data_IF_621283963602
#
_entry.id   IF_621283963602
#
_cell.length_a   1.000
_cell.length_b   1.000
_cell.length_c   1.000
_cell.angle_alpha   90.00
_cell.angle_beta   90.00
_cell.angle_gamma   90.00
#
_symmetry.space_group_name_H-M   'P 1'
#
loop_
_entity.id
_entity.type
_entity.pdbx_description
1 polymer ?
#
# COMPACT_ATOMS: atom_id res chain seq x y z
N UNK A 1 15.06 -7.99 20.97
CA UNK A 1 14.75 -8.52 19.81
C UNK A 1 14.07 -9.15 19.22
N UNK A 2 12.94 -9.19 18.49
CA UNK A 2 11.82 -9.97 17.74
C UNK A 2 12.47 -10.96 16.43
N UNK A 3 13.20 -12.15 16.79
CA UNK A 3 13.54 -12.74 15.80
C UNK A 3 12.60 -13.36 14.53
N UNK A 4 11.18 -13.55 15.35
CA UNK A 4 9.94 -14.38 14.89
C UNK A 4 9.52 -13.56 13.91
N UNK A 5 9.74 -12.10 13.97
CA UNK A 5 9.32 -11.03 12.44
C UNK A 5 10.58 -11.09 11.15
N UNK A 6 11.14 -11.38 11.48
CA UNK A 6 11.95 -12.09 10.35
C UNK A 6 11.64 -12.82 9.13
N UNK A 7 10.75 -14.18 10.18
CA UNK A 7 10.57 -15.21 9.00
C UNK A 7 9.02 -15.18 8.87
N UNK A 8 8.03 -14.42 9.67
CA UNK A 8 6.76 -15.09 9.71
C UNK A 8 6.66 -14.05 9.29
N UNK A 9 5.23 -13.89 7.63
CA UNK A 9 4.88 -12.94 7.05
C UNK A 9 3.77 -12.01 7.84
N UNK A 10 4.02 -10.37 7.70
CA UNK A 10 3.21 -9.41 8.35
C UNK A 10 3.76 -9.21 9.45
N UNK A 11 4.45 -10.27 10.46
CA UNK A 11 5.24 -9.58 11.66
C UNK A 11 6.11 -8.60 11.44
N UNK A 12 7.05 -8.29 10.37
CA UNK A 12 8.43 -7.90 9.87
C UNK A 12 7.33 -6.11 9.83
N UNK A 13 6.59 -6.11 8.99
CA UNK A 13 5.46 -5.19 8.64
C UNK A 13 4.91 -4.09 9.96
N UNK A 14 4.34 -5.19 10.83
CA UNK A 14 3.97 -4.45 12.10
C UNK A 14 5.24 -4.14 12.88
N UNK A 15 6.39 -4.82 13.39
CA UNK A 15 7.28 -4.22 13.93
C UNK A 15 7.69 -3.07 13.15
N UNK A 16 8.02 -2.80 11.94
CA UNK A 16 8.78 -1.76 11.26
C UNK A 16 7.94 -0.72 10.83
N UNK A 17 7.00 -0.93 10.51
CA UNK A 17 5.78 0.21 10.28
C UNK A 17 4.47 0.65 10.67
N UNK A 18 3.98 -0.73 11.71
CA UNK A 18 3.21 -0.14 12.60
C UNK A 18 3.37 -0.07 13.93
N UNK A 19 4.50 0.26 14.51
CA UNK A 19 4.68 1.01 15.62
C UNK A 19 4.09 1.54 17.05
N UNK A 20 3.08 2.25 16.58
CA UNK A 20 1.93 2.44 17.21
C UNK A 20 0.66 2.30 16.90
N UNK A 21 -0.23 2.70 18.20
CA UNK A 21 -1.90 2.30 17.85
C UNK A 21 -2.70 2.94 16.96
N UNK A 22 -2.12 4.18 16.97
CA UNK A 22 -2.88 5.27 15.76
C UNK A 22 -2.39 5.10 14.25
N UNK A 23 -0.94 4.50 14.01
CA UNK A 23 -0.65 4.02 13.23
C UNK A 23 -1.33 2.31 12.63
N UNK A 24 -1.28 1.44 13.12
CA UNK A 24 -2.38 0.02 13.01
C UNK A 24 -3.37 0.93 12.71
N UNK A 25 -4.75 1.66 13.46
CA UNK A 25 -5.74 2.15 13.44
C UNK A 25 -5.72 2.70 11.88
N UNK A 26 -5.30 3.68 11.68
CA UNK A 26 -4.35 4.12 10.39
C UNK A 26 -4.28 3.20 8.63
N UNK A 27 -3.42 2.42 9.43
CA UNK A 27 -3.63 1.38 8.27
C UNK A 27 -4.28 0.06 8.60
N UNK A 28 -5.21 -0.15 9.21
CA UNK A 28 -6.62 -0.86 9.06
C UNK A 28 -7.75 0.46 8.18
N UNK A 29 -7.81 1.30 8.61
CA UNK A 29 -8.77 2.03 8.03
C UNK A 29 -8.40 2.80 6.76
N UNK A 30 -7.25 2.56 6.31
CA UNK A 30 -6.60 3.07 4.71
C UNK A 30 -6.53 2.06 3.65
N UNK A 31 -6.49 1.14 4.40
CA UNK A 31 -6.02 -0.18 3.69
C UNK A 31 -6.97 -1.69 3.62
N UNK A 32 -6.79 -2.49 4.97
CA UNK A 32 -8.25 -3.31 4.86
C UNK A 32 -9.70 -2.70 4.83
N UNK A 33 -10.17 -2.09 5.52
CA UNK A 33 -11.16 -1.85 5.24
C UNK A 33 -12.09 -1.07 3.92
N UNK A 34 -10.68 -0.58 3.36
CA UNK A 34 -11.00 -0.20 1.41
C UNK A 34 -11.72 -1.15 0.96
N UNK A 35 -11.16 -1.60 0.91
CA UNK A 35 -10.84 -3.21 0.20
C UNK A 35 -12.49 -4.22 0.40
N UNK A 36 -12.15 -3.91 1.53
CA UNK A 36 -13.20 -5.31 2.34
C UNK A 36 -14.98 -4.14 1.41
N UNK A 37 -14.85 -3.18 1.72
CA UNK A 37 -16.19 -2.64 1.23
C UNK A 37 -16.61 -2.80 -0.25
N UNK A 38 -15.50 -2.23 -0.72
CA UNK A 38 -15.12 -2.04 -2.26
C UNK A 38 -15.26 -3.89 -3.32
N UNK A 39 -14.94 -4.86 -2.25
CA UNK A 39 -15.04 -6.04 -3.03
C UNK A 39 -15.99 -6.71 -2.44
N UNK A 40 -17.03 -6.58 -1.11
CA UNK A 40 -18.04 -7.32 -0.71
C UNK A 40 -19.11 -7.48 -1.47
N UNK A 41 -19.27 -6.61 -2.52
CA UNK A 41 -20.84 -6.11 -3.32
C UNK A 41 -20.23 -7.07 -4.81
N UNK A 42 -18.95 -7.27 -4.58
CA UNK A 42 -19.00 -8.09 -6.28
C UNK A 42 -19.40 -9.95 -5.98
N UNK A 43 -20.04 -10.14 -7.08
CA UNK A 43 -20.89 -11.60 -7.43
C UNK A 43 -19.30 -12.61 -6.40
N UNK A 44 -18.21 -12.48 -6.95
CA UNK A 44 -17.33 -13.47 -6.62
C UNK A 44 -16.55 -13.33 -5.19
N UNK A 45 -17.06 -12.05 -4.68
CA UNK A 45 -16.23 -12.10 -3.35
C UNK A 45 -16.36 -13.39 -2.29
N UNK A 46 -15.39 -13.63 -1.84
CA UNK A 46 -15.25 -14.89 -0.51
C UNK A 46 -14.21 -14.01 0.39
N UNK A 47 -14.68 -13.81 1.71
CA UNK A 47 -14.39 -13.63 3.09
C UNK A 47 -12.97 -14.29 3.17
N UNK A 48 -12.64 -15.74 3.51
CA UNK A 48 -11.66 -16.27 3.19
C UNK A 48 -10.49 -16.30 2.19
N UNK A 49 -10.90 -16.11 0.65
CA UNK A 49 -9.91 -15.47 0.08
C UNK A 49 -9.30 -14.11 0.44
N UNK A 50 -10.25 -13.46 1.04
CA UNK A 50 -9.63 -11.78 1.40
C UNK A 50 -8.47 -12.19 2.76
N UNK A 51 -8.62 -12.88 3.67
CA UNK A 51 -7.83 -13.23 4.43
C UNK A 51 -6.46 -14.00 3.83
N UNK A 52 -6.65 -15.06 3.06
CA UNK A 52 -5.54 -15.81 2.19
C UNK A 52 -4.79 -14.69 1.58
N UNK A 53 -5.24 -13.49 0.76
CA UNK A 53 -4.94 -12.54 -0.15
C UNK A 53 -3.95 -11.58 0.48
N UNK A 54 -4.54 -11.38 1.90
CA UNK A 54 -3.76 -10.56 2.73
C UNK A 54 -1.85 -10.97 2.98
N UNK A 55 -2.34 -12.59 3.69
CA UNK A 55 -1.05 -13.70 4.16
C UNK A 55 -0.27 -13.70 2.91
N UNK A 56 -0.88 -14.13 1.38
CA UNK A 56 -0.23 -13.73 0.27
C UNK A 56 1.16 -12.58 0.18
N UNK A 57 -0.08 -11.96 -0.24
CA UNK A 57 0.68 -10.71 -0.74
C UNK A 57 1.82 -9.88 0.38
N UNK A 58 1.15 -10.53 2.21
CA UNK A 58 2.55 -9.69 2.72
C UNK A 58 3.72 -10.98 2.58
N UNK A 59 3.39 -12.10 2.34
CA UNK A 59 4.66 -12.84 2.32
C UNK A 59 5.79 -12.72 0.99
N UNK A 60 5.26 -12.10 0.35
CA UNK A 60 5.71 -11.26 -1.21
C UNK A 60 6.56 -10.29 -0.96
N UNK A 61 5.42 -9.44 -0.18
CA UNK A 61 6.27 -7.80 -0.27
C UNK A 61 6.96 -7.33 1.04
N UNK A 62 6.78 -8.00 1.61
CA UNK A 62 8.03 -7.77 2.77
C UNK A 62 9.61 -8.68 2.33
N UNK A 63 9.64 -9.22 1.16
CA UNK A 63 10.96 -9.28 0.73
C UNK A 63 11.48 -7.89 0.36
N UNK A 64 10.81 -7.05 -0.02
CA UNK A 64 11.24 -5.56 -0.51
C UNK A 64 11.72 -5.12 0.82
N UNK A 65 10.48 -5.12 1.62
CA UNK A 65 10.96 -4.14 3.19
C UNK A 65 12.34 -4.58 3.75
N UNK A 66 12.31 -6.02 3.75
CA UNK A 66 13.61 -6.80 4.38
C UNK A 66 15.14 -6.05 3.43
N UNK A 67 14.77 -6.12 2.02
CA UNK A 67 15.99 -5.69 1.39
C UNK A 67 15.91 -4.16 1.41
N UNK A 68 15.28 -3.62 1.91
CA UNK A 68 15.15 -2.21 1.44
C UNK A 68 15.87 -1.46 3.63
N UNK A 69 15.24 -2.20 4.75
CA UNK A 69 15.85 -2.09 5.90
C UNK A 69 16.99 -2.59 6.24
N UNK A 70 17.48 -3.61 6.07
CA UNK A 70 18.46 -4.22 5.97
C UNK A 70 19.69 -4.47 5.17
N UNK A 71 19.62 -4.23 3.90
CA UNK A 71 20.34 -3.95 2.76
C UNK A 71 20.76 -2.91 2.49
N UNK A 72 19.82 -2.23 1.92
CA UNK A 72 19.58 -0.29 1.36
C UNK A 72 20.03 0.14 1.90
N UNK A 73 19.77 0.27 3.37
CA UNK A 73 20.16 1.38 4.56
C UNK A 73 21.80 1.26 4.55
N UNK A 74 22.61 0.35 3.84
CA UNK A 74 23.95 0.18 4.27
C UNK A 74 24.68 1.25 2.61
N UNK A 75 23.96 1.90 1.92
CA UNK A 75 24.40 2.39 0.85
C UNK A 75 24.05 3.76 1.24
N UNK A 76 23.11 4.25 1.88
CA UNK A 76 22.69 5.87 2.32
C UNK A 76 23.89 6.25 3.28
N UNK A 77 23.83 7.68 3.48
CA UNK A 77 24.88 8.21 3.74
C UNK A 77 24.09 8.71 5.18
N UNK A 78 22.77 8.76 5.19
CA UNK A 78 21.90 8.97 6.10
C UNK A 78 20.83 7.65 6.47
N UNK A 79 20.91 6.66 6.75
CA UNK A 79 20.36 5.74 6.95
C UNK A 79 19.14 6.10 7.60
N UNK A 80 17.58 5.85 7.16
CA UNK A 80 16.74 5.63 8.41
C UNK A 80 16.20 4.32 8.78
N UNK A 81 17.24 4.47 9.88
CA UNK A 81 16.81 2.92 10.84
C UNK A 81 14.92 2.39 11.05
N UNK A 82 14.74 1.62 10.95
CA UNK A 82 13.84 0.63 11.41
C UNK A 82 14.12 -0.11 11.61
N UNK A 83 15.10 -0.72 11.79
CA UNK A 83 15.67 -2.25 12.93
C UNK A 83 16.42 -1.33 13.31
N UNK A 84 16.89 -2.47 14.54
CA UNK A 84 18.14 -1.93 15.93
C UNK A 84 19.41 -3.03 15.19
N UNK A 85 20.53 -2.32 15.76
CA UNK A 85 21.60 -3.22 15.17
C UNK A 85 21.91 -4.34 15.85
N UNK A 86 21.03 -4.74 16.88
CA UNK A 86 21.33 -7.00 16.91
C UNK A 86 20.16 -7.21 15.66
N UNK A 87 19.12 -6.20 15.52
CA UNK A 87 18.44 -6.94 13.96
C UNK A 87 19.32 -7.42 13.01
N UNK A 88 20.01 -6.11 12.65
CA UNK A 88 20.66 -5.92 11.26
C UNK A 88 22.03 -7.49 11.93
N UNK A 89 22.62 -7.70 12.81
CA UNK A 89 23.79 -8.50 13.53
C UNK A 89 22.88 -10.00 13.14
N UNK A 90 21.76 -10.12 13.25
CA UNK A 90 20.80 -11.39 13.40
C UNK A 90 20.82 -11.77 11.91
N UNK A 91 19.97 -10.42 11.24
CA UNK A 91 19.59 -10.43 9.70
C UNK A 91 21.46 -10.99 9.08
N UNK A 92 22.43 -10.57 9.15
CA UNK A 92 23.61 -10.62 8.04
C UNK A 92 24.12 -12.67 8.77
N UNK A 93 23.65 -12.82 10.30
CA UNK A 93 24.21 -14.05 10.57
C UNK A 93 23.05 -14.90 9.46
N UNK A 94 22.08 -14.76 9.32
CA UNK A 94 20.98 -16.07 8.71
C UNK A 94 20.10 -15.69 7.28
N UNK A 95 20.73 -14.55 6.90
CA UNK A 95 19.95 -14.11 5.83
C UNK A 95 19.40 -14.98 4.66
N UNK A 96 20.14 -16.01 4.52
CA UNK A 96 20.04 -16.75 3.64
C UNK A 96 18.96 -18.32 3.76
N UNK A 97 18.66 -18.30 5.29
CA UNK A 97 17.82 -19.36 6.32
C UNK A 97 16.72 -17.86 5.98
N UNK A 98 16.40 -17.35 6.40
CA UNK A 98 14.87 -16.05 6.61
C UNK A 98 14.71 -16.01 4.95
N UNK A 99 15.18 -16.07 4.28
CA UNK A 99 14.88 -16.16 2.53
C UNK A 99 14.65 -17.22 2.11
N UNK A 100 15.17 -18.75 2.24
CA UNK A 100 14.68 -19.69 1.90
C UNK A 100 13.53 -20.17 2.49
N UNK A 101 12.80 -19.41 3.98
CA UNK A 101 11.96 -19.80 5.00
C UNK A 101 11.17 -19.12 4.34
N UNK A 102 10.87 -17.89 3.85
CA UNK A 102 10.10 -17.04 3.68
C UNK A 102 9.25 -17.86 1.99
N UNK A 103 10.79 -17.77 0.80
CA UNK A 103 10.68 -18.49 -0.13
C UNK A 103 9.39 -19.49 -0.39
N UNK A 104 9.72 -20.73 0.44
CA UNK A 104 9.01 -21.91 1.17
C UNK A 104 7.22 -21.65 1.34
N UNK A 105 7.48 -20.45 2.07
CA UNK A 105 5.83 -19.80 2.63
C UNK A 105 4.96 -19.19 1.75
N UNK A 106 6.10 -18.47 0.26
CA UNK A 106 5.41 -18.19 -0.39
C UNK A 106 4.59 -19.18 -1.50
N UNK A 107 5.79 -20.21 -1.52
CA UNK A 107 5.71 -21.42 -2.56
C UNK A 107 3.96 -21.96 -2.20
N UNK A 108 4.33 -22.80 -0.99
CA UNK A 108 3.38 -23.00 0.19
C UNK A 108 1.88 -22.66 -0.14
N UNK A 109 1.91 -21.37 0.03
CA UNK A 109 0.48 -20.22 -0.17
C UNK A 109 0.13 -20.52 -2.06
N UNK A 110 1.20 -20.36 -2.32
CA UNK A 110 0.65 -20.40 -3.68
C UNK A 110 -0.01 -21.46 -4.44
N UNK A 111 0.72 -22.83 -3.96
CA UNK A 111 0.02 -24.04 -4.03
C UNK A 111 -0.88 -24.37 -3.49
N UNK A 112 -1.56 -23.63 -2.63
CA UNK A 112 -2.88 -24.09 -1.38
C UNK A 112 -3.57 -23.11 -2.25
N UNK A 113 -3.54 -21.91 -2.88
CA UNK A 113 -4.27 -21.03 -3.61
C UNK A 113 -5.05 -21.63 -4.55
N UNK A 114 -4.00 -22.51 -5.75
CA UNK A 114 -4.15 -22.75 -6.61
C UNK A 114 -5.02 -24.19 -6.63
N UNK A 115 -4.70 -24.82 -5.22
CA UNK A 115 -5.69 -26.12 -4.89
C UNK A 115 -7.33 -25.50 -4.51
N UNK A 116 -7.11 -24.65 -4.02
CA UNK A 116 -8.08 -23.64 -3.76
C UNK A 116 -9.04 -23.15 -4.74
N UNK A 117 -8.83 -23.36 -6.03
CA UNK A 117 -9.08 -22.66 -7.07
C UNK A 117 -9.40 -21.49 -7.53
N UNK A 118 -8.32 -20.62 -7.00
CA UNK A 118 -7.47 -19.72 -7.65
C UNK A 118 -6.79 -19.73 -9.13
N UNK A 119 -7.06 -18.85 -9.42
CA UNK A 119 -6.40 -18.90 -11.55
C UNK A 119 -4.74 -18.70 -11.18
N UNK A 120 -3.94 -19.25 -11.91
CA UNK A 120 -2.50 -19.24 -12.01
C UNK A 120 -2.43 -18.12 -12.02
N UNK A 121 -2.63 -17.11 -13.25
CA UNK A 121 -2.40 -16.09 -13.54
C UNK A 121 -2.52 -14.99 -12.65
N UNK A 122 -3.41 -15.06 -11.76
CA UNK A 122 -3.67 -13.92 -10.40
C UNK A 122 -2.59 -14.69 -9.27
N UNK A 123 -2.49 -15.64 -9.32
CA UNK A 123 -0.91 -16.35 -7.90
C UNK A 123 0.41 -15.72 -8.74
N UNK A 124 -0.27 -15.80 -9.81
CA UNK A 124 1.85 -15.03 -10.61
C UNK A 124 1.71 -13.76 -10.31
N UNK A 125 0.84 -13.43 -10.63
CA UNK A 125 0.37 -11.25 -11.14
C UNK A 125 1.54 -10.65 -9.61
N UNK A 126 1.30 -11.21 -8.26
CA UNK A 126 1.35 -10.45 -7.04
C UNK A 126 3.22 -10.54 -7.26
N UNK A 127 4.00 -11.31 -8.07
CA UNK A 127 5.52 -11.71 -8.37
C UNK A 127 6.02 -10.70 -9.03
N UNK A 128 5.27 -9.86 -10.01
CA UNK A 128 5.84 -8.80 -10.24
C UNK A 128 6.35 -7.98 -9.67
N UNK A 129 6.02 -7.82 -7.91
CA UNK A 129 6.16 -6.91 -7.06
C UNK A 129 7.83 -7.05 -6.67
N UNK A 130 8.18 -8.35 -7.39
CA UNK A 130 9.80 -8.15 -6.62
C UNK A 130 10.95 -7.76 -7.71
N UNK A 131 10.44 -7.47 -9.08
CA UNK A 131 11.33 -6.53 -9.69
C UNK A 131 11.11 -5.23 -9.79
N UNK A 132 10.01 -4.62 -9.16
CA UNK A 132 9.62 -3.59 -8.94
C UNK A 132 10.27 -2.85 -7.64
N UNK A 133 10.13 -3.89 -6.45
CA UNK A 133 10.78 -3.53 -5.60
C UNK A 133 12.16 -3.20 -5.32
N UNK A 134 12.66 -4.32 -6.15
CA UNK A 134 14.25 -4.57 -6.63
C UNK A 134 14.61 -3.14 -7.18
N UNK A 135 13.96 -2.70 -8.04
CA UNK A 135 14.33 -1.39 -9.49
C UNK A 135 14.06 -0.19 -7.52
N UNK A 136 12.97 -0.02 -7.17
CA UNK A 136 12.65 0.73 -5.55
C UNK A 136 14.31 0.75 -4.73
N UNK A 137 14.71 -0.18 -4.63
CA UNK A 137 15.97 -0.72 -3.51
C UNK A 137 17.24 -0.05 -4.42
N UNK A 138 17.11 -0.34 -5.88
CA UNK A 138 18.72 -0.18 -6.00
C UNK A 138 18.61 1.49 -6.89
N UNK A 139 17.81 2.25 -6.94
CA UNK A 139 17.63 3.54 -7.30
C UNK A 139 17.44 4.80 -5.60
N UNK A 140 18.27 5.62 -5.83
CA UNK A 140 18.15 6.94 -5.43
C UNK A 140 17.94 8.59 -5.55
N UNK A 141 16.72 8.51 -6.87
CA UNK A 141 16.44 9.41 -7.08
C UNK A 141 14.99 9.67 -7.33
N UNK A 142 14.85 11.07 -7.73
CA UNK A 142 13.28 11.03 -8.24
C UNK A 142 12.43 9.99 -8.85
N UNK A 143 13.04 8.99 -9.52
CA UNK A 143 12.15 7.96 -10.06
C UNK A 143 11.90 7.07 -8.97
N UNK A 144 11.93 7.20 -7.62
CA UNK A 144 11.94 6.28 -6.60
C UNK A 144 10.32 6.41 -6.33
N UNK A 145 10.02 7.95 -6.45
CA UNK A 145 8.94 8.33 -6.32
C UNK A 145 7.50 7.67 -7.39
N UNK A 146 7.94 7.58 -8.92
CA UNK A 146 7.23 6.75 -9.30
C UNK A 146 6.82 5.65 -9.53
N UNK A 147 8.33 4.80 -9.04
CA UNK A 147 8.26 3.36 -8.93
C UNK A 147 7.28 3.28 -7.21
N UNK A 148 7.58 3.94 -6.60
CA UNK A 148 6.42 3.81 -5.46
C UNK A 148 5.47 3.61 -6.06
N UNK A 149 4.96 4.78 -6.82
CA UNK A 149 3.59 4.46 -7.07
C UNK A 149 2.83 2.86 -7.86
N UNK A 150 3.80 2.95 -8.74
CA UNK A 150 3.70 1.12 -9.39
C UNK A 150 3.31 0.30 -8.17
N UNK A 151 4.17 0.40 -7.33
CA UNK A 151 4.43 -0.67 -6.03
C UNK A 151 2.99 -0.02 -5.14
N UNK A 152 2.73 0.93 -5.26
CA UNK A 152 1.00 1.19 -4.61
C UNK A 152 0.12 0.54 -5.23
N UNK A 153 -0.02 0.81 -6.80
CA UNK A 153 -0.77 0.23 -7.82
C UNK A 153 -1.10 -1.54 -7.36
N UNK A 154 0.44 -2.11 -7.71
CA UNK A 154 0.45 -3.30 -7.26
C UNK A 154 0.12 -3.84 -6.34
N UNK A 155 0.07 -3.33 -4.99
CA UNK A 155 -0.28 -3.74 -3.46
C UNK A 155 -1.84 -3.69 -3.66
N UNK A 156 -2.47 -2.83 -4.26
CA UNK A 156 -4.00 -2.95 -3.99
C UNK A 156 -4.66 -3.89 -4.45
N UNK A 157 -3.85 -4.07 -6.25
CA UNK A 157 -4.18 -4.73 -7.31
C UNK A 157 -4.46 -6.35 -6.93
N UNK A 158 -2.96 -6.89 -6.57
CA UNK A 158 -3.15 -8.25 -5.75
C UNK A 158 -4.21 -8.72 -4.79
N UNK A 159 -4.60 -7.77 -3.86
CA UNK A 159 -5.46 -8.29 -2.97
C UNK A 159 -6.90 -8.19 -4.07
N UNK A 160 -7.26 -7.32 -4.35
CA UNK A 160 -8.53 -7.40 -4.84
C UNK A 160 -8.49 -8.60 -5.71
N UNK A 161 -7.70 -8.82 -7.37
CA UNK A 161 -7.66 -9.89 -7.62
C UNK A 161 -7.52 -10.96 -7.23
N UNK A 162 -6.95 -10.99 -6.14
CA UNK A 162 -7.31 -12.72 -5.22
C UNK A 162 -8.19 -12.96 -4.79
N UNK A 163 -9.21 -11.94 -4.15
CA UNK A 163 -10.22 -12.31 -3.92
C UNK A 163 -11.93 -12.22 -4.55
N UNK A 164 -11.47 -11.97 -5.82
CA UNK A 164 -12.36 -11.38 -6.87
C UNK A 164 -11.81 -12.74 -7.87
N UNK A 165 -10.75 -13.43 -8.00
CA UNK A 165 -10.78 -14.37 -8.60
C UNK A 165 -10.61 -14.41 -10.35
N UNK A 166 -10.29 -13.00 -10.39
CA UNK A 166 -10.17 -12.23 -11.46
C UNK A 166 -9.61 -10.99 -11.94
N UNK A 167 -9.21 -10.58 -12.90
CA UNK A 167 -8.39 -9.16 -13.69
C UNK A 167 -10.34 -8.60 -13.86
N UNK A 168 -9.93 -7.51 -13.28
CA UNK A 168 -10.93 -6.00 -13.49
C UNK A 168 -10.58 -4.78 -13.75
N UNK A 169 -10.13 -4.19 -14.77
CA UNK A 169 -9.88 -2.97 -15.37
C UNK A 169 -10.38 -1.93 -14.58
N UNK A 170 -11.84 -1.61 -14.62
CA UNK A 170 -12.21 -0.84 -13.31
C UNK A 170 -11.79 -0.79 -12.08
N UNK A 171 -11.60 -2.13 -11.73
CA UNK A 171 -11.13 -2.05 -10.41
C UNK A 171 -10.12 -1.39 -10.28
N UNK A 172 -8.80 -1.74 -11.35
CA UNK A 172 -7.51 -0.75 -11.33
C UNK A 172 -7.40 0.43 -10.92
N UNK A 173 -8.31 0.82 -11.98
CA UNK A 173 -8.53 2.18 -12.48
C UNK A 173 -9.12 2.88 -11.09
N UNK A 174 -9.75 2.57 -10.71
CA UNK A 174 -10.61 2.61 -9.66
C UNK A 174 -9.58 2.77 -8.13
N UNK A 175 -9.07 1.77 -8.11
CA UNK A 175 -7.93 1.75 -6.80
C UNK A 175 -6.40 2.70 -6.97
N UNK A 176 -6.32 3.10 -8.24
CA UNK A 176 -5.26 3.81 -8.81
C UNK A 176 -5.51 5.12 -7.84
N UNK A 177 -7.16 5.32 -8.75
CA UNK A 177 -7.77 6.81 -8.30
C UNK A 177 -7.85 7.23 -6.70
N UNK A 178 -8.49 5.91 -6.03
CA UNK A 178 -9.11 5.67 -4.61
C UNK A 178 -7.53 6.35 -3.71
N UNK A 179 -6.51 5.94 -3.67
CA UNK A 179 -5.73 6.60 -2.97
C UNK A 179 -3.74 5.97 -3.33
N UNK A 180 -3.75 5.66 -4.20
CA UNK A 180 -1.97 5.33 -4.40
C UNK A 180 -1.90 7.12 -5.40
N UNK A 181 -2.75 7.20 -5.87
CA UNK A 181 -3.02 8.60 -6.80
C UNK A 181 -3.00 9.86 -6.42
N UNK A 182 -3.66 9.76 -5.07
CA UNK A 182 -4.16 11.05 -4.13
C UNK A 182 -2.11 11.21 -3.28
N UNK A 183 -2.11 9.88 -2.80
CA UNK A 183 -0.89 9.60 -1.74
C UNK A 183 0.25 10.14 -2.56
N UNK A 184 0.52 9.71 -4.29
CA UNK A 184 1.54 9.84 -4.69
C UNK A 184 1.43 11.71 -5.41
N UNK A 185 0.57 12.21 -5.22
CA UNK A 185 0.44 13.85 -5.25
C UNK A 185 1.14 14.46 -3.92
N UNK A 186 0.76 13.68 -2.83
CA UNK A 186 1.38 14.68 -1.88
C UNK A 186 2.30 14.03 -1.29
N UNK A 187 3.13 13.00 -1.64
CA UNK A 187 5.23 12.64 -1.38
C UNK A 187 5.13 13.23 -2.38
N UNK A 188 4.58 13.98 -3.81
CA UNK A 188 5.44 14.56 -4.59
C UNK A 188 5.89 16.22 -4.16
N UNK A 189 4.69 16.33 -3.31
CA UNK A 189 4.84 17.61 -2.74
C UNK A 189 5.51 17.86 -1.29
N UNK A 190 5.37 16.88 -0.88
CA UNK A 190 6.65 16.53 0.33
C UNK A 190 7.86 16.69 0.20
N UNK A 191 8.25 16.21 -0.98
CA UNK A 191 10.09 15.92 -1.48
C UNK A 191 10.42 14.78 -1.15
N UNK A 192 9.51 13.77 -1.41
CA UNK A 192 10.37 12.09 -1.05
C UNK A 192 11.65 12.53 -2.13
N UNK A 193 12.71 11.24 -1.61
CA UNK A 193 13.84 11.56 -2.65
C UNK A 193 14.22 13.06 -2.74
N UNK A 194 14.44 13.75 -2.37
CA UNK A 194 14.73 15.03 -2.79
C UNK A 194 14.05 16.11 -3.82
N UNK A 195 12.51 15.47 -4.25
CA UNK A 195 12.39 16.12 -5.63
C UNK A 195 10.94 16.22 -4.73
N UNK A 196 10.96 18.06 -5.38
CA UNK A 196 9.76 18.61 -4.69
C UNK A 196 8.81 18.97 -6.26
N UNK A 197 7.60 18.54 -6.48
CA UNK A 197 6.65 19.02 -7.96
C UNK A 197 6.44 20.37 -7.46
N UNK A 198 6.73 21.09 -8.41
CA UNK A 198 6.25 22.52 -7.85
C UNK A 198 5.03 22.60 -8.58
N UNK A 199 4.38 21.98 -9.48
CA UNK A 199 3.14 22.24 -10.05
C UNK A 199 2.13 21.75 -8.89
N UNK A 200 2.41 20.47 -8.44
CA UNK A 200 1.48 20.27 -7.50
C UNK A 200 1.33 21.04 -5.98
N UNK A 201 2.66 21.53 -6.43
CA UNK A 201 2.43 22.66 -4.72
C UNK A 201 1.64 23.76 -5.33
N UNK A 202 1.72 24.14 -6.49
CA UNK A 202 1.25 25.54 -6.88
C UNK A 202 -0.41 25.23 -6.85
N UNK A 203 -0.77 23.79 -7.52
CA UNK A 203 -1.90 23.67 -7.53
C UNK A 203 -3.05 23.09 -6.79
N UNK A 204 -2.49 22.13 -5.53
CA UNK A 204 -2.66 21.34 -5.14
C UNK A 204 -2.78 21.11 -3.64
N UNK A 205 -1.51 21.51 -3.32
CA UNK A 205 -1.07 21.64 -1.76
C UNK A 205 -0.07 22.81 -1.80
N UNK A 206 -0.47 24.29 -1.61
CA UNK A 206 0.54 25.31 -1.45
C UNK A 206 1.41 25.38 -0.44
N UNK A 207 1.24 24.86 0.55
CA UNK A 207 1.91 24.76 2.09
C UNK A 207 1.44 23.42 2.58
N UNK A 208 2.76 22.98 2.58
CA UNK A 208 2.66 21.37 3.26
C UNK A 208 2.94 21.35 4.52
N UNK A 209 1.63 21.66 5.25
CA UNK A 209 1.04 21.37 6.33
C UNK A 209 -0.11 20.64 6.83
N UNK A 210 -0.64 20.23 8.34
CA UNK A 210 -1.42 19.55 8.68
C UNK A 210 -2.71 19.39 7.92
N UNK A 211 -3.13 20.69 8.20
CA UNK A 211 -4.49 21.28 7.62
C UNK A 211 -4.55 21.33 6.17
N UNK A 212 -3.63 21.85 5.35
CA UNK A 212 -3.94 21.87 3.80
C UNK A 212 -3.35 20.08 3.05
N UNK A 213 -2.88 18.97 3.51
CA UNK A 213 -2.71 17.96 3.38
C UNK A 213 -4.13 17.67 3.64
N UNK A 214 -4.80 17.52 4.92
CA UNK A 214 -5.80 16.47 4.83
C UNK A 214 -7.16 17.30 4.14
N UNK A 215 -6.93 19.10 4.22
CA UNK A 215 -8.17 20.01 3.10
C UNK A 215 -7.99 19.05 1.80
N UNK A 216 -6.36 18.40 1.05
CA UNK A 216 -6.36 18.24 0.10
C UNK A 216 -7.31 16.64 -0.54
N UNK A 217 -7.14 16.20 0.66
CA UNK A 217 -7.09 14.81 0.20
C UNK A 217 -8.96 14.80 0.44
N UNK A 218 -9.75 15.66 0.93
CA UNK A 218 -11.23 15.90 0.58
C UNK A 218 -11.57 16.35 -0.16
N UNK A 219 -11.09 17.27 -0.30
CA UNK A 219 -11.39 17.78 -2.01
C UNK A 219 -11.25 17.05 -3.24
N UNK A 220 -9.84 16.22 -2.81
CA UNK A 220 -9.13 14.97 -4.33
C UNK A 220 -10.71 14.19 -3.87
N UNK A 221 -11.10 14.15 -2.82
CA UNK A 221 -12.10 12.49 -2.63
C UNK A 221 -13.65 12.89 -3.13
N UNK A 222 -13.91 14.13 -2.91
CA UNK A 222 -14.82 14.78 -3.39
C UNK A 222 -14.87 14.57 -5.52
N UNK A 223 -13.83 14.89 -6.17
CA UNK A 223 -13.56 15.12 -6.84
C UNK A 223 -13.73 13.73 -7.97
N UNK A 224 -13.21 12.69 -7.47
CA UNK A 224 -12.77 11.22 -7.37
C UNK A 224 -14.51 10.68 -7.42
N UNK A 225 -15.20 11.62 -6.29
CA UNK A 225 -16.70 10.70 -6.01
C UNK A 225 -17.44 11.29 -7.74
N UNK A 226 -17.22 12.66 -8.36
CA UNK A 226 -17.84 13.04 -9.66
C UNK A 226 -16.87 12.04 -10.40
N UNK A 227 -15.79 12.04 -10.73
CA UNK A 227 -15.32 11.06 -11.30
C UNK A 227 -16.40 9.60 -11.54
N UNK A 228 -16.19 8.82 -10.34
CA UNK A 228 -17.38 7.89 -10.33
C UNK A 228 -18.54 8.03 -10.55
N UNK A 229 -18.76 9.18 -10.48
CA UNK A 229 -20.55 9.63 -11.09
C UNK A 229 -20.28 9.33 -12.33
N UNK A 230 -19.72 10.03 -12.92
CA UNK A 230 -19.68 10.29 -14.41
C UNK A 230 -19.33 8.64 -15.05
N UNK A 231 -18.46 7.90 -14.73
CA UNK A 231 -17.98 6.72 -14.82
C UNK A 231 -19.38 5.73 -14.68
N UNK A 232 -20.05 5.79 -13.71
CA UNK A 232 -21.00 4.96 -13.21
C UNK A 232 -22.06 5.56 -14.60
N UNK A 233 -22.33 6.55 -14.82
CA UNK A 233 -23.94 6.81 -15.90
C UNK A 233 -23.11 6.55 -17.26
N UNK A 234 -22.19 5.87 -17.27
CA UNK A 234 -21.91 5.66 -18.96
C UNK A 234 -21.73 4.08 -18.95
N UNK A 235 -21.06 3.19 -18.16
CA UNK A 235 -21.72 2.20 -17.55
C UNK A 235 -20.03 2.23 -17.52
N UNK A 236 -18.85 2.62 -17.07
CA UNK A 236 -17.67 2.61 -17.30
C UNK A 236 -17.14 2.05 -15.93
N UNK A 237 -18.06 2.13 -14.80
CA UNK A 237 -17.85 1.75 -13.37
C UNK A 237 -18.95 1.16 -13.14
N UNK A 238 -19.26 -0.06 -12.37
CA UNK A 238 -20.17 -0.77 -11.77
C UNK A 238 -20.39 0.36 -10.17
N UNK A 239 -22.34 0.76 -9.96
CA UNK A 239 -22.56 1.67 -9.06
C UNK A 239 -22.04 1.11 -7.58
N UNK A 240 -21.88 0.00 -7.47
CA UNK A 240 -20.92 -0.09 -6.18
C UNK A 240 -19.88 0.96 -5.37
N UNK A 241 -18.96 0.89 -6.83
CA UNK A 241 -17.83 1.51 -6.66
C UNK A 241 -18.14 2.51 -5.61
N UNK A 242 -19.76 3.56 -5.92
CA UNK A 242 -20.18 4.82 -5.17
C UNK A 242 -19.85 4.50 -3.80
N UNK A 243 -20.60 3.18 -3.57
CA UNK A 243 -20.43 3.14 -1.69
C UNK A 243 -19.38 2.90 -1.35
N UNK A 244 -18.10 2.40 -2.11
CA UNK A 244 -16.41 2.57 -1.89
C UNK A 244 -16.24 4.11 -1.63
N UNK A 245 -16.71 5.09 -2.76
CA UNK A 245 -16.12 6.20 -2.46
C UNK A 245 -16.78 7.33 -1.33
N UNK A 246 -17.65 6.69 -1.12
CA UNK A 246 -18.82 7.25 -0.47
C UNK A 246 -18.15 7.54 0.81
N UNK A 247 -18.46 5.50 1.68
CA UNK A 247 -17.02 5.85 2.58
C UNK A 247 -15.93 6.62 2.92
N UNK A 248 -14.97 6.15 1.71
CA UNK A 248 -13.95 7.14 1.99
C UNK A 248 -13.93 8.68 1.92
N UNK A 249 -14.66 9.23 1.14
CA UNK A 249 -15.48 10.33 1.47
C UNK A 249 -14.86 11.04 3.16
N UNK A 250 -15.87 10.21 3.36
CA UNK A 250 -16.77 10.18 4.59
C UNK A 250 -15.31 10.08 6.02
N UNK A 251 -14.67 9.05 5.40
CA UNK A 251 -13.42 8.66 6.68
C UNK A 251 -12.36 9.91 6.66
N UNK A 252 -12.19 10.60 5.27
CA UNK A 252 -11.36 11.82 4.91
C UNK A 252 -11.81 12.60 5.65
N UNK A 253 -13.12 13.54 5.51
CA UNK A 253 -13.61 14.36 6.42
C UNK A 253 -13.55 13.46 7.97
N UNK A 254 -13.79 12.99 8.37
CA UNK A 254 -13.35 12.42 9.57
C UNK A 254 -11.97 12.45 9.97
N UNK A 255 -10.98 12.46 9.59
CA UNK A 255 -9.66 12.51 9.59
C UNK A 255 -9.32 13.99 9.54
N UNK A 256 -10.05 15.26 9.07
CA UNK A 256 -9.62 16.26 8.74
C UNK A 256 -10.57 17.15 9.95
N UNK A 257 -11.36 17.04 10.25
CA UNK A 257 -11.91 17.13 11.20
C UNK A 257 -10.85 16.78 12.66
N UNK A 258 -10.64 15.56 13.12
CA UNK A 258 -10.17 14.91 14.47
C UNK A 258 -8.26 15.13 14.09
N UNK A 259 -7.48 15.71 13.07
CA UNK A 259 -6.56 15.90 12.76
C UNK A 259 -5.93 16.79 12.22
N UNK A 260 -7.22 17.36 11.39
CA UNK A 260 -6.61 18.73 10.15
C UNK A 260 -6.73 19.95 11.07
N UNK A 261 -6.63 20.25 12.59
CA UNK A 261 -6.32 21.61 12.92
C UNK A 261 -5.57 21.92 12.98
N UNK A 262 -5.20 23.38 12.57
CA UNK A 262 -3.86 23.88 13.01
C UNK A 262 -3.44 23.84 14.02
N UNK A 263 -2.01 23.49 14.46
CA UNK A 263 -1.26 23.48 15.69
C UNK A 263 -1.75 25.15 16.25
N UNK A 264 -3.08 25.01 16.92
CA UNK A 264 -2.67 26.69 17.87
C UNK A 264 -1.51 26.87 18.48
N UNK A 265 -0.40 27.53 17.74
CA UNK A 265 0.45 27.96 18.91
C UNK A 265 0.12 28.38 19.87
N UNK A 266 0.23 27.21 21.50
CA UNK A 266 0.64 28.08 22.54
C UNK A 266 1.95 28.46 22.60
#
# INVERSE_FOLDING_TARGET
>A
MNIVSFFIPFLFTVYTRLQNKKAIAHYLFTFPLAWTIVTCFEPNFEIFRMFLSFIYFYSIYEFGYLQNDCETIKKELEPSMRVTYDDLFFYEKYKIMIYMFRSCVVILLAIYMHISGIKLSIILFPLFIFPVFYIYNSIRSKLNLYIHLILAILKHATIVFIILNEFQWSAILWLFLYHPFCFFIELSVRGKAGYKNLLFKKYFIPIYDKYHVHKFRVCYQFFFLFISLSLVAVGGFPAFYLIGNLVYTTLMIMTFILFGKHDEKL
#
